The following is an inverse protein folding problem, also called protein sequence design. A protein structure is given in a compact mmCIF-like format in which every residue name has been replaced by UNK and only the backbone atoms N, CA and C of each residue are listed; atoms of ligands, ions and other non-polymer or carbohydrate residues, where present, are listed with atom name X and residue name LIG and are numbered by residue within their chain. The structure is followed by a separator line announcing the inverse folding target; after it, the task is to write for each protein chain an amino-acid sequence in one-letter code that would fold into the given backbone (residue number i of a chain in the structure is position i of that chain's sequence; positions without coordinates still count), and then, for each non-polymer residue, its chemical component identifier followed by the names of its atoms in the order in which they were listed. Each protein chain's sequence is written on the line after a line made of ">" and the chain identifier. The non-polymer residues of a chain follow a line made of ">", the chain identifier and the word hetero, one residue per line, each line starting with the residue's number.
data_IF_543495954573
#
_entry.id   IF_543495954573
#
_cell.length_a   1.000
_cell.length_b   1.000
_cell.length_c   1.000
_cell.angle_alpha   90.00
_cell.angle_beta   90.00
_cell.angle_gamma   90.00
#
_symmetry.space_group_name_H-M   'P 1'
#
loop_
_entity.id
_entity.type
_entity.pdbx_description
1 polymer ?
#
# COMPACT_ATOMS: atom_id res chain seq x y z
N UNK A 1 45.20 -7.97 -71.11
CA UNK A 1 45.58 -8.47 -70.17
C UNK A 1 45.29 -8.25 -68.84
N UNK A 2 44.95 -7.90 -68.09
CA UNK A 2 44.87 -6.97 -67.20
C UNK A 2 43.94 -8.12 -66.09
N UNK A 3 45.04 -9.26 -65.39
CA UNK A 3 44.60 -10.05 -64.49
C UNK A 3 45.04 -10.22 -63.15
N UNK A 4 45.36 -9.46 -62.78
CA UNK A 4 46.44 -9.05 -61.57
C UNK A 4 46.08 -7.84 -60.90
N UNK A 5 44.90 -7.33 -61.40
CA UNK A 5 44.16 -6.32 -59.94
C UNK A 5 43.08 -6.65 -59.01
N UNK A 6 42.97 -8.22 -59.08
CA UNK A 6 42.04 -8.37 -58.56
C UNK A 6 41.91 -8.86 -56.75
N UNK A 7 43.26 -8.84 -56.24
CA UNK A 7 44.23 -9.15 -55.08
C UNK A 7 43.84 -8.02 -54.35
N UNK A 8 43.34 -6.52 -54.56
CA UNK A 8 43.35 -5.62 -53.62
C UNK A 8 42.04 -5.57 -52.74
N UNK A 9 41.48 -6.65 -52.52
CA UNK A 9 40.01 -6.33 -51.38
C UNK A 9 40.63 -6.30 -50.32
N UNK A 10 40.96 -4.71 -50.23
CA UNK A 10 41.01 -4.63 -48.47
C UNK A 10 39.87 -4.98 -47.98
N UNK A 11 40.32 -5.55 -46.46
CA UNK A 11 39.50 -6.05 -45.51
C UNK A 11 38.68 -5.08 -44.59
N UNK A 12 37.15 -4.76 -45.47
CA UNK A 12 36.27 -3.72 -45.08
C UNK A 12 36.61 -3.77 -43.48
N UNK A 13 37.05 -3.30 -42.59
CA UNK A 13 37.18 -3.20 -41.07
C UNK A 13 35.66 -3.32 -40.48
N UNK A 14 35.34 -4.11 -39.34
CA UNK A 14 33.93 -4.09 -38.56
C UNK A 14 33.54 -2.72 -38.59
N UNK A 15 32.42 -2.61 -39.01
CA UNK A 15 31.76 -0.74 -39.27
C UNK A 15 31.30 -0.91 -37.63
N UNK A 16 31.65 -0.05 -37.42
CA UNK A 16 31.07 0.46 -36.03
C UNK A 16 29.46 0.49 -35.66
N UNK A 17 28.35 0.49 -36.62
CA UNK A 17 27.14 0.28 -36.50
C UNK A 17 27.15 -1.08 -36.40
N UNK A 18 27.83 -2.03 -36.32
CA UNK A 18 27.60 -3.38 -36.31
C UNK A 18 27.67 -3.45 -34.66
N UNK A 19 28.50 -2.68 -33.89
CA UNK A 19 28.64 -2.78 -32.49
C UNK A 19 27.61 -2.03 -32.01
N UNK A 20 26.67 -0.52 -32.69
CA UNK A 20 25.71 -0.50 -32.43
C UNK A 20 24.52 -0.99 -32.18
N UNK A 21 24.18 -1.97 -33.18
CA UNK A 21 23.23 -2.76 -33.00
C UNK A 21 23.07 -3.93 -32.18
N UNK A 22 24.58 -4.42 -31.85
CA UNK A 22 24.62 -5.27 -30.66
C UNK A 22 24.35 -4.56 -29.41
N UNK A 23 24.92 -3.79 -29.38
CA UNK A 23 24.66 -2.44 -28.07
C UNK A 23 22.81 -2.40 -28.03
N UNK A 24 22.79 -1.77 -28.64
CA UNK A 24 20.94 -1.74 -29.09
C UNK A 24 20.12 -2.52 -28.19
N UNK A 25 20.46 -4.18 -29.43
CA UNK A 25 19.69 -5.35 -28.63
C UNK A 25 19.97 -5.74 -27.21
N UNK A 26 21.25 -5.57 -26.90
CA UNK A 26 21.86 -5.86 -24.92
C UNK A 26 21.48 -5.18 -24.31
N UNK A 27 21.08 -3.73 -24.62
CA UNK A 27 20.67 -2.51 -23.79
C UNK A 27 19.19 -3.43 -23.59
N UNK A 28 18.28 -3.16 -24.36
CA UNK A 28 17.22 -3.80 -24.64
C UNK A 28 16.58 -5.09 -24.22
N UNK A 29 17.17 -6.01 -24.10
CA UNK A 29 17.20 -7.22 -23.62
C UNK A 29 17.66 -7.30 -22.29
N UNK A 30 18.98 -6.64 -21.40
CA UNK A 30 19.21 -6.24 -20.38
C UNK A 30 18.18 -5.27 -19.56
N UNK A 31 17.40 -4.63 -19.98
CA UNK A 31 16.82 -3.27 -19.55
C UNK A 31 15.58 -4.40 -19.20
N UNK A 32 14.99 -4.92 -20.22
CA UNK A 32 13.82 -5.96 -19.59
C UNK A 32 14.16 -7.01 -18.38
N UNK A 33 15.13 -7.98 -18.43
CA UNK A 33 15.58 -8.52 -17.54
C UNK A 33 15.85 -7.71 -16.10
N UNK A 34 16.27 -6.47 -16.33
CA UNK A 34 16.50 -5.99 -14.51
C UNK A 34 14.99 -5.54 -14.48
N UNK A 35 14.30 -4.91 -15.40
CA UNK A 35 12.88 -4.01 -15.26
C UNK A 35 12.02 -5.52 -15.03
N UNK A 36 12.15 -6.82 -14.77
CA UNK A 36 11.49 -7.60 -14.19
C UNK A 36 11.68 -8.33 -13.03
N UNK A 37 12.88 -8.20 -13.10
CA UNK A 37 13.69 -8.49 -12.08
C UNK A 37 13.77 -7.95 -10.57
N UNK A 38 13.32 -6.57 -10.70
CA UNK A 38 13.61 -5.60 -9.86
C UNK A 38 12.60 -5.67 -9.27
N UNK A 39 11.15 -5.95 -10.23
CA UNK A 39 9.50 -6.10 -9.86
C UNK A 39 10.14 -7.02 -9.12
N UNK A 40 10.41 -8.28 -9.02
CA UNK A 40 10.26 -9.84 -8.50
C UNK A 40 10.67 -9.29 -6.94
N UNK A 41 11.92 -8.40 -6.53
CA UNK A 41 12.58 -7.87 -5.50
C UNK A 41 12.28 -7.39 -4.52
N UNK A 42 11.08 -5.88 -5.52
CA UNK A 42 10.65 -5.10 -4.39
C UNK A 42 9.20 -5.76 -3.81
N UNK A 43 8.72 -6.57 -4.07
CA UNK A 43 7.95 -7.74 -3.62
C UNK A 43 8.01 -8.11 -2.61
N UNK A 44 9.30 -8.96 -2.14
CA UNK A 44 9.93 -8.88 -0.72
C UNK A 44 10.10 -7.64 0.38
N UNK A 45 9.65 -6.46 0.12
CA UNK A 45 9.58 -5.44 1.19
C UNK A 45 8.26 -5.60 1.49
N UNK A 46 8.03 -5.46 3.18
CA UNK A 46 6.66 -5.73 3.84
C UNK A 46 6.13 -4.07 3.35
N UNK A 47 4.98 -4.04 2.74
CA UNK A 47 4.66 -3.05 2.30
C UNK A 47 4.40 -2.64 3.89
N UNK A 48 4.34 -1.42 4.57
CA UNK A 48 4.08 -0.61 5.72
C UNK A 48 2.45 -0.98 5.69
N UNK A 49 2.35 -2.26 6.81
CA UNK A 49 0.78 -2.28 6.99
C UNK A 49 0.83 -1.22 7.91
N UNK A 50 0.02 -0.45 7.05
CA UNK A 50 -1.00 0.79 7.55
C UNK A 50 -2.22 0.65 8.00
N UNK A 51 -2.37 -0.99 8.62
CA UNK A 51 -2.96 -1.30 10.02
C UNK A 51 -2.51 -0.76 11.21
N UNK A 52 -1.63 -0.36 11.21
CA UNK A 52 -0.79 0.54 12.51
C UNK A 52 -1.36 1.09 13.11
N UNK A 53 -2.72 1.52 12.85
CA UNK A 53 -3.65 2.11 14.02
C UNK A 53 -3.57 0.65 15.22
N UNK A 54 -2.82 0.42 15.62
CA UNK A 54 -2.37 -0.32 17.31
C UNK A 54 -3.23 0.89 17.72
N UNK A 55 -4.28 0.64 18.24
CA UNK A 55 -4.50 1.85 19.26
C UNK A 55 -3.59 1.96 20.32
N UNK A 56 -3.74 3.25 20.72
CA UNK A 56 -2.93 3.32 21.90
C UNK A 56 -3.30 2.08 23.06
N UNK A 57 -2.17 1.40 23.08
CA UNK A 57 -1.94 0.78 24.37
C UNK A 57 -1.83 1.71 25.51
N UNK A 58 -3.05 2.12 25.91
CA UNK A 58 -3.35 2.69 26.96
C UNK A 58 -2.85 1.17 27.94
N UNK A 59 -1.52 1.19 28.21
CA UNK A 59 -1.23 0.60 29.21
C UNK A 59 -1.87 1.06 30.10
N UNK A 60 -2.94 -0.40 30.74
CA UNK A 60 -4.16 -0.01 31.59
C UNK A 60 -3.29 -0.79 32.76
N UNK A 61 -2.95 0.73 33.28
CA UNK A 61 -2.17 0.42 34.85
C UNK A 61 -3.07 -0.06 35.75
N UNK A 62 -3.00 -1.02 35.58
CA UNK A 62 -3.63 -1.91 36.66
C UNK A 62 -3.44 -1.02 38.50
N UNK A 63 -4.53 -0.69 38.74
CA UNK A 63 -4.45 0.08 40.56
C UNK A 63 -4.79 -0.91 41.34
N UNK A 64 -3.34 -1.38 41.67
CA UNK A 64 -3.10 -2.36 42.66
C UNK A 64 -4.00 -2.46 43.87
N UNK A 65 -4.88 -2.99 43.97
CA UNK A 65 -5.84 -3.96 45.43
C UNK A 65 -5.70 -2.57 46.21
N UNK A 66 -6.56 -1.46 46.18
CA UNK A 66 -7.18 -0.27 47.05
C UNK A 66 -8.64 -0.68 47.18
N UNK A 67 -9.34 -0.82 47.97
CA UNK A 67 -10.34 -0.84 48.78
C UNK A 67 -11.95 -0.53 47.61
N UNK A 68 -12.10 -1.47 46.97
CA UNK A 68 -13.24 -1.41 45.99
C UNK A 68 -14.69 -1.81 47.45
N UNK A 69 -15.21 -0.66 48.13
CA UNK A 69 -16.26 -0.45 48.75
C UNK A 69 -16.55 0.94 49.18
N UNK A 70 -16.99 1.64 48.47
CA UNK A 70 -17.66 2.93 48.37
C UNK A 70 -18.13 3.70 47.20
N UNK A 71 -17.83 3.23 45.76
CA UNK A 71 -17.75 4.09 45.03
C UNK A 71 -18.85 3.47 43.62
N UNK A 72 -19.57 2.41 43.79
CA UNK A 72 -20.79 1.88 43.31
C UNK A 72 -21.79 3.27 43.07
N UNK A 73 -22.50 3.84 43.88
CA UNK A 73 -23.34 4.97 44.17
C UNK A 73 -22.40 6.26 43.07
N UNK A 74 -21.38 6.52 43.00
CA UNK A 74 -20.94 7.71 42.31
C UNK A 74 -20.81 7.15 40.36
N UNK A 75 -20.77 5.82 40.34
CA UNK A 75 -21.11 5.22 38.73
C UNK A 75 -22.53 5.46 38.59
N UNK A 76 -23.33 5.20 39.31
CA UNK A 76 -24.33 5.41 38.94
C UNK A 76 -25.15 7.16 38.65
N UNK A 77 -25.05 7.62 39.84
CA UNK A 77 -25.15 9.01 39.65
C UNK A 77 -24.45 9.92 38.47
N UNK A 78 -23.08 9.22 37.30
CA UNK A 78 -23.39 9.83 36.24
C UNK A 78 -23.48 9.22 35.22
N UNK A 79 -24.17 7.98 35.54
CA UNK A 79 -24.60 7.62 33.87
C UNK A 79 -26.60 8.44 33.84
N UNK A 80 -26.50 8.93 34.71
CA UNK A 80 -28.08 9.76 34.61
C UNK A 80 -28.16 11.10 34.22
N UNK A 81 -26.83 11.28 33.28
CA UNK A 81 -26.56 12.88 32.81
C UNK A 81 -27.77 12.57 31.67
N UNK A 82 -28.14 13.76 31.09
CA UNK A 82 -29.05 14.06 30.18
C UNK A 82 -28.43 14.02 28.71
N UNK A 83 -26.81 13.92 28.92
CA UNK A 83 -25.90 13.80 27.71
C UNK A 83 -25.88 12.12 28.00
N UNK A 84 -25.29 11.74 28.61
CA UNK A 84 -25.42 9.83 28.72
C UNK A 84 -26.53 9.12 28.58
N UNK A 85 -28.15 10.15 28.42
CA UNK A 85 -29.35 9.30 28.02
C UNK A 85 -29.41 9.49 26.79
N UNK A 86 -28.85 10.96 25.87
CA UNK A 86 -29.17 11.01 24.81
C UNK A 86 -28.17 10.12 24.11
N UNK A 87 -27.06 10.35 24.56
CA UNK A 87 -25.72 9.38 23.78
C UNK A 87 -26.57 7.70 23.62
N UNK A 88 -26.91 7.11 24.77
CA UNK A 88 -27.51 5.80 24.79
C UNK A 88 -28.25 5.36 24.24
N UNK A 89 -29.55 6.67 23.67
CA UNK A 89 -30.58 6.85 22.99
C UNK A 89 -30.47 6.81 21.73
N UNK A 90 -29.53 7.46 20.98
CA UNK A 90 -28.96 7.63 19.58
C UNK A 90 -27.93 6.61 19.19
N UNK A 91 -26.57 6.07 19.76
CA UNK A 91 -25.82 5.53 19.54
C UNK A 91 -26.52 4.46 18.55
N UNK A 92 -27.14 3.41 18.75
CA UNK A 92 -28.12 2.29 18.26
C UNK A 92 -28.00 2.57 16.65
N UNK A 93 -28.52 4.19 16.31
CA UNK A 93 -28.49 4.37 15.04
C UNK A 93 -27.98 5.24 14.56
N UNK A 94 -26.41 4.89 15.02
CA UNK A 94 -25.10 6.06 14.43
C UNK A 94 -24.52 4.26 13.84
N UNK A 95 -24.17 4.43 12.37
CA UNK A 95 -23.41 3.90 11.44
C UNK A 95 -22.49 4.14 11.01
N UNK A 96 -21.37 3.39 10.71
CA UNK A 96 -19.45 4.15 10.19
C UNK A 96 -20.26 3.98 8.84
N UNK A 97 -19.76 4.58 7.65
CA UNK A 97 -19.91 4.68 6.07
C UNK A 97 -18.42 4.70 5.89
N UNK A 98 -18.36 3.62 4.97
CA UNK A 98 -16.91 3.43 4.54
C UNK A 98 -17.34 3.34 2.99
N UNK A 99 -16.17 4.26 2.36
CA UNK A 99 -15.99 4.35 0.54
C UNK A 99 -15.26 3.45 -0.42
N UNK A 100 -15.54 2.60 -1.09
CA UNK A 100 -14.33 2.27 -1.40
C UNK A 100 -14.70 1.73 -2.81
N UNK A 101 -12.99 2.68 -3.52
CA UNK A 101 -13.24 2.30 -4.83
C UNK A 101 -12.10 1.38 -5.78
N UNK A 102 -12.87 1.08 -7.16
CA UNK A 102 -11.53 0.31 -7.63
C UNK A 102 -10.85 1.18 -8.09
N UNK A 103 -9.37 0.62 -7.67
CA UNK A 103 -8.28 1.29 -8.41
C UNK A 103 -7.62 0.46 -9.60
N UNK A 104 -7.16 0.90 -10.49
CA UNK A 104 -6.19 0.10 -11.65
C UNK A 104 -4.58 0.26 -11.07
N UNK A 105 -4.08 -0.68 -10.94
CA UNK A 105 -3.20 -1.15 -11.06
C UNK A 105 -2.16 -2.38 -12.47
N UNK A 106 -1.16 -1.39 -12.80
CA UNK A 106 -0.55 -1.98 -13.64
C UNK A 106 0.19 -3.26 -13.34
N UNK A 107 0.38 -3.69 -12.17
CA UNK A 107 0.92 -4.69 -11.45
C UNK A 107 0.13 -5.69 -11.00
N UNK A 108 -1.10 -5.06 -10.30
CA UNK A 108 -2.08 -6.12 -9.76
C UNK A 108 -3.04 -6.20 -9.75
N UNK A 109 -3.54 -5.90 -11.05
CA UNK A 109 -4.90 -5.55 -11.41
C UNK A 109 -5.41 -4.87 -10.48
N UNK A 110 -6.95 -4.98 -10.79
CA UNK A 110 -8.47 -4.33 -10.22
C UNK A 110 -7.63 -4.60 -8.43
N UNK A 111 -8.13 -3.64 -7.42
CA UNK A 111 -8.28 -3.78 -6.41
C UNK A 111 -9.28 -2.89 -5.57
N UNK A 112 -9.77 -3.29 -4.72
CA UNK A 112 -10.81 -2.45 -3.96
C UNK A 112 -9.80 -1.28 -2.91
N UNK A 113 -9.97 0.08 -3.12
CA UNK A 113 -9.25 0.66 -1.98
C UNK A 113 -9.92 1.43 -1.20
N UNK A 114 -9.82 1.51 -0.13
CA UNK A 114 -10.82 2.65 0.60
C UNK A 114 -10.79 3.92 0.27
N UNK A 115 -11.90 4.67 -0.27
CA UNK A 115 -11.49 5.91 -0.96
C UNK A 115 -11.91 6.84 0.34
N UNK A 116 -12.68 6.71 1.46
CA UNK A 116 -13.10 7.83 2.75
C UNK A 116 -13.65 6.98 3.77
N UNK A 117 -13.97 7.54 4.50
CA UNK A 117 -14.56 6.76 5.76
C UNK A 117 -15.64 7.94 6.32
N UNK A 118 -16.76 7.80 7.31
CA UNK A 118 -17.73 8.90 7.52
C UNK A 118 -18.69 8.39 9.10
N UNK A 119 -19.27 8.86 8.99
CA UNK A 119 -20.29 8.48 10.35
C UNK A 119 -21.67 9.06 9.42
N UNK A 120 -23.05 8.23 9.58
CA UNK A 120 -24.17 8.29 9.51
C UNK A 120 -25.21 7.94 10.62
N UNK A 121 -26.49 8.13 10.76
CA UNK A 121 -27.76 8.10 11.33
C UNK A 121 -28.75 7.12 10.21
N UNK A 122 -29.61 6.02 10.57
CA UNK A 122 -30.09 5.57 10.04
C UNK A 122 -32.08 6.36 10.28
N UNK A 123 -32.45 6.60 9.41
CA UNK A 123 -33.86 7.51 9.64
C UNK A 123 -34.99 5.95 8.54
N UNK A 124 -35.71 5.95 9.10
CA UNK A 124 -36.81 5.15 8.60
C UNK A 124 -38.13 6.43 8.35
#
# INVERSE_FOLDING_TARGET
>A
MDYFNDFQERPRGPSLFKYFVVALLGAVLGGLIVFYGLQYHLESLPTPDNSGFSGLDVEESRPGNTEEEDNEELYQSHQQTPVVRAAREVMPSVVGVSNFAYTFDLRSGRRLVRAGTGSGFVIT
#
